data_IF_813053791787
#
_entry.id   IF_813053791787
#
_cell.length_a   1.000
_cell.length_b   1.000
_cell.length_c   1.000
_cell.angle_alpha   90.00
_cell.angle_beta   90.00
_cell.angle_gamma   90.00
#
_symmetry.space_group_name_H-M   'P 1'
#
loop_
_entity.id
_entity.type
_entity.pdbx_description
1 polymer ?
2 non-polymer ?
3 non-polymer ?
4 non-polymer ?
5 non-polymer ?
6 water ?
#
# COMPACT_ATOMS: atom_id res chain seq x y z
N UNK A 4 -10.42 -0.55 19.54
CA UNK A 4 -11.71 0.05 19.16
C UNK A 4 -11.67 0.46 17.67
N UNK A 5 -10.49 0.79 17.12
CA UNK A 5 -10.40 1.12 15.72
C UNK A 5 -10.85 -0.02 14.82
N UNK A 6 -10.64 -1.26 15.24
CA UNK A 6 -11.01 -2.34 14.33
C UNK A 6 -12.51 -2.40 14.10
N UNK A 7 -13.32 -1.89 15.05
CA UNK A 7 -14.76 -1.91 14.87
C UNK A 7 -15.20 -1.11 13.64
N UNK A 8 -14.35 -0.17 13.18
CA UNK A 8 -14.66 0.64 12.02
C UNK A 8 -14.57 -0.15 10.72
N UNK A 9 -14.07 -1.38 10.76
CA UNK A 9 -13.73 -2.13 9.57
C UNK A 9 -14.52 -3.42 9.44
N UNK A 10 -15.63 -3.55 10.17
CA UNK A 10 -16.35 -4.82 10.18
C UNK A 10 -17.17 -5.05 8.90
N UNK A 11 -17.40 -4.00 8.13
CA UNK A 11 -18.09 -4.11 6.86
C UNK A 11 -17.34 -3.43 5.73
N UNK A 12 -18.05 -3.07 4.68
CA UNK A 12 -17.48 -2.37 3.53
C UNK A 12 -17.28 -0.90 3.87
N UNK A 13 -16.10 -0.37 3.57
CA UNK A 13 -15.75 1.00 3.90
C UNK A 13 -15.37 1.70 2.61
N UNK A 14 -15.98 2.85 2.28
CA UNK A 14 -15.56 3.61 1.10
C UNK A 14 -14.13 4.15 1.26
N UNK A 15 -13.42 4.22 0.13
CA UNK A 15 -12.05 4.72 0.10
C UNK A 15 -11.90 5.85 -0.92
N UNK A 16 -11.09 6.85 -0.56
CA UNK A 16 -10.65 7.88 -1.50
C UNK A 16 -9.13 7.98 -1.42
N UNK A 17 -8.48 8.12 -2.55
CA UNK A 17 -7.02 8.24 -2.62
C UNK A 17 -6.70 9.47 -3.44
N UNK A 18 -5.78 10.30 -2.93
CA UNK A 18 -5.30 11.46 -3.67
C UNK A 18 -3.79 11.49 -3.60
N UNK A 19 -3.15 11.52 -4.76
CA UNK A 19 -1.71 11.56 -4.88
C UNK A 19 -1.29 12.76 -5.71
N UNK A 20 -0.33 13.53 -5.18
CA UNK A 20 0.38 14.58 -5.93
C UNK A 20 1.83 14.14 -6.08
N UNK A 21 2.31 14.10 -7.32
CA UNK A 21 3.62 13.56 -7.61
C UNK A 21 4.46 14.44 -8.51
N UNK A 22 5.77 14.21 -8.41
CA UNK A 22 6.80 14.88 -9.19
C UNK A 22 7.93 13.88 -9.35
N UNK A 23 8.23 13.45 -10.57
CA UNK A 23 9.28 12.47 -10.83
C UNK A 23 10.21 13.03 -11.91
N UNK A 24 11.47 13.28 -11.55
CA UNK A 24 12.42 13.92 -12.46
C UNK A 24 11.81 15.18 -13.06
N UNK A 25 11.02 15.90 -12.26
CA UNK A 25 10.39 17.13 -12.70
C UNK A 25 9.07 16.98 -13.44
N UNK A 26 8.65 15.77 -13.79
CA UNK A 26 7.35 15.54 -14.42
C UNK A 26 6.30 15.54 -13.32
N UNK A 27 5.45 16.55 -13.30
CA UNK A 27 4.40 16.66 -12.28
C UNK A 27 3.14 15.94 -12.73
N UNK A 28 2.49 15.25 -11.79
CA UNK A 28 1.27 14.52 -12.11
C UNK A 28 0.44 14.41 -10.84
N UNK A 29 -0.83 14.05 -11.01
CA UNK A 29 -1.69 13.74 -9.87
C UNK A 29 -2.53 12.52 -10.21
N UNK A 30 -2.92 11.79 -9.19
CA UNK A 30 -3.74 10.61 -9.33
C UNK A 30 -4.88 10.71 -8.32
N UNK A 31 -6.07 10.33 -8.74
CA UNK A 31 -7.21 10.25 -7.84
C UNK A 31 -7.77 8.83 -7.90
N UNK A 32 -8.21 8.33 -6.77
CA UNK A 32 -8.75 6.99 -6.71
C UNK A 32 -9.98 6.92 -5.84
N UNK A 33 -10.87 5.99 -6.18
CA UNK A 33 -12.03 5.69 -5.35
C UNK A 33 -12.40 4.23 -5.48
N UNK A 34 -12.95 3.71 -4.40
CA UNK A 34 -13.45 2.35 -4.34
C UNK A 34 -13.88 2.02 -2.93
N UNK A 35 -13.64 0.78 -2.51
CA UNK A 35 -14.04 0.37 -1.19
C UNK A 35 -13.15 -0.78 -0.73
N UNK A 36 -13.14 -0.96 0.58
CA UNK A 36 -12.38 -2.03 1.18
C UNK A 36 -13.24 -2.83 2.13
N UNK A 37 -12.91 -4.13 2.22
CA UNK A 37 -13.66 -5.05 3.09
C UNK A 37 -12.63 -5.90 3.84
N UNK A 38 -12.27 -5.44 5.04
CA UNK A 38 -11.22 -6.07 5.80
C UNK A 38 -11.55 -7.49 6.24
N UNK A 39 -12.83 -7.87 6.31
CA UNK A 39 -13.13 -9.25 6.66
C UNK A 39 -12.54 -10.22 5.63
N UNK A 40 -12.40 -9.79 4.39
CA UNK A 40 -11.80 -10.59 3.36
C UNK A 40 -10.42 -10.12 2.96
N UNK A 41 -9.92 -9.08 3.61
CA UNK A 41 -8.68 -8.46 3.18
C UNK A 41 -8.72 -7.88 1.79
N UNK A 42 -9.88 -7.38 1.35
CA UNK A 42 -10.13 -7.08 -0.06
C UNK A 42 -10.25 -5.59 -0.31
N UNK A 43 -9.60 -5.13 -1.37
CA UNK A 43 -9.67 -3.75 -1.84
C UNK A 43 -10.07 -3.77 -3.31
N UNK A 44 -10.97 -2.86 -3.70
CA UNK A 44 -11.32 -2.70 -5.12
C UNK A 44 -11.30 -1.20 -5.37
N UNK A 45 -10.45 -0.76 -6.31
CA UNK A 45 -10.27 0.66 -6.56
C UNK A 45 -10.05 0.93 -8.04
N UNK A 46 -10.49 2.12 -8.46
CA UNK A 46 -10.18 2.66 -9.78
C UNK A 46 -9.39 3.95 -9.60
N UNK A 47 -8.25 4.05 -10.27
CA UNK A 47 -7.40 5.22 -10.25
C UNK A 47 -7.37 5.87 -11.63
N UNK A 48 -7.36 7.19 -11.65
CA UNK A 48 -7.18 7.91 -12.91
C UNK A 48 -6.06 8.95 -12.76
N UNK A 49 -5.36 9.21 -13.86
CA UNK A 49 -4.32 10.23 -13.91
C UNK A 49 -5.03 11.51 -14.32
N UNK A 50 -4.92 12.55 -13.50
CA UNK A 50 -5.72 13.74 -13.75
C UNK A 50 -5.21 14.52 -14.96
N UNK A 51 -3.91 14.49 -15.20
CA UNK A 51 -3.25 15.42 -16.12
C UNK A 51 -2.23 14.62 -16.92
N UNK A 52 -2.57 14.32 -18.16
CA UNK A 52 -1.68 13.65 -19.07
C UNK A 52 -1.59 12.17 -18.82
N UNK A 53 -0.90 11.51 -19.74
CA UNK A 53 -0.47 10.14 -19.51
C UNK A 53 0.45 10.12 -18.31
N UNK A 54 0.28 9.11 -17.46
CA UNK A 54 1.11 9.03 -16.27
C UNK A 54 2.57 8.97 -16.69
N UNK A 55 3.45 9.78 -16.11
CA UNK A 55 4.85 9.77 -16.56
C UNK A 55 5.69 8.63 -16.02
N UNK A 56 5.13 7.77 -15.17
CA UNK A 56 5.80 6.54 -14.74
C UNK A 56 4.79 5.42 -14.96
N UNK A 57 5.23 4.18 -14.96
CA UNK A 57 4.26 3.08 -15.17
C UNK A 57 3.36 2.87 -13.96
N UNK A 58 2.09 2.62 -14.25
CA UNK A 58 1.11 2.42 -13.18
C UNK A 58 1.55 1.43 -12.12
N UNK A 59 2.15 0.30 -12.45
CA UNK A 59 2.48 -0.66 -11.38
C UNK A 59 3.46 -0.09 -10.36
N UNK A 60 4.31 0.87 -10.75
CA UNK A 60 5.26 1.40 -9.78
C UNK A 60 4.59 2.23 -8.69
N UNK A 61 3.32 2.59 -8.85
CA UNK A 61 2.59 3.39 -7.86
C UNK A 61 1.66 2.57 -6.98
N UNK A 62 1.54 1.26 -7.25
CA UNK A 62 0.56 0.46 -6.53
C UNK A 62 0.80 0.54 -5.02
N UNK A 63 2.06 0.39 -4.58
CA UNK A 63 2.28 0.36 -3.13
C UNK A 63 2.01 1.71 -2.50
N UNK A 64 2.27 2.79 -3.23
CA UNK A 64 2.04 4.11 -2.70
C UNK A 64 0.55 4.40 -2.58
N UNK A 65 -0.23 3.99 -3.57
CA UNK A 65 -1.64 4.29 -3.61
C UNK A 65 -2.42 3.41 -2.62
N UNK A 67 -3.21 1.36 1.88
CA UNK A 67 -4.23 1.44 2.89
C UNK A 67 -4.22 0.08 3.57
N UNK A 68 -3.11 -0.20 4.28
CA UNK A 68 -2.92 -1.54 4.85
C UNK A 68 -3.82 -1.82 6.03
N UNK A 69 -4.61 -0.83 6.47
CA UNK A 69 -5.69 -1.07 7.42
C UNK A 69 -6.77 -2.00 6.88
N UNK A 70 -6.77 -2.28 5.60
CA UNK A 70 -7.75 -3.23 5.08
C UNK A 70 -7.21 -4.66 5.01
N UNK A 71 -5.99 -4.93 5.48
CA UNK A 71 -5.50 -6.29 5.54
C UNK A 71 -6.37 -7.15 6.45
N UNK A 72 -6.51 -8.43 6.11
CA UNK A 72 -7.22 -9.34 7.01
C UNK A 72 -6.26 -9.88 8.07
N UNK A 73 -6.50 -9.53 9.35
CA UNK A 73 -5.73 -10.12 10.43
C UNK A 73 -6.55 -11.26 11.02
N UNK A 74 -6.08 -12.49 10.97
CA UNK A 74 -6.82 -13.57 11.63
C UNK A 74 -6.96 -13.31 13.13
N UNK A 75 -7.99 -13.95 13.69
CA UNK A 75 -8.38 -13.75 15.09
C UNK A 75 -7.19 -13.80 16.03
N UNK A 76 -6.33 -14.81 15.88
CA UNK A 76 -5.21 -14.97 16.80
C UNK A 76 -4.14 -13.91 16.66
N UNK A 77 -4.23 -13.06 15.65
CA UNK A 77 -3.30 -11.97 15.45
C UNK A 77 -3.92 -10.60 15.66
N UNK A 78 -5.16 -10.52 16.14
CA UNK A 78 -5.83 -9.21 16.21
C UNK A 78 -5.02 -8.21 17.03
N UNK A 79 -4.31 -8.69 18.05
CA UNK A 79 -3.57 -7.78 18.92
C UNK A 79 -2.31 -7.22 18.25
N UNK A 80 -2.07 -7.59 16.98
CA UNK A 80 -0.88 -7.12 16.26
C UNK A 80 -1.20 -6.25 15.06
N UNK A 81 -2.45 -5.76 14.97
CA UNK A 81 -2.92 -4.92 13.87
C UNK A 81 -2.78 -3.44 14.26
N UNK A 82 -1.58 -2.92 14.01
CA UNK A 82 -1.33 -1.50 14.27
C UNK A 82 -2.24 -0.62 13.45
N UNK A 83 -2.41 -0.97 12.18
CA UNK A 83 -3.06 -0.06 11.23
C UNK A 83 -4.47 0.30 11.67
N UNK A 84 -5.29 -0.70 12.00
CA UNK A 84 -6.65 -0.38 12.44
C UNK A 84 -6.66 0.31 13.81
N UNK A 85 -5.73 -0.07 14.69
CA UNK A 85 -5.74 0.46 16.05
C UNK A 85 -5.52 1.97 16.07
N UNK A 86 -4.85 2.51 15.06
CA UNK A 86 -4.59 3.94 14.96
C UNK A 86 -5.81 4.74 14.50
N UNK A 87 -6.93 4.04 14.06
CA UNK A 87 -8.09 4.70 13.48
C UNK A 87 -9.05 5.08 14.61
N UNK A 88 -9.85 6.14 14.42
CA UNK A 88 -10.01 6.90 13.17
C UNK A 88 -9.05 8.07 12.93
N UNK A 89 -8.26 8.48 13.93
CA UNK A 89 -7.37 9.61 13.71
C UNK A 89 -6.30 9.31 12.68
N UNK A 90 -5.88 8.06 12.57
CA UNK A 90 -5.08 7.58 11.45
C UNK A 90 -3.60 7.53 11.73
N UNK A 91 -2.83 7.42 10.64
CA UNK A 91 -1.38 7.35 10.76
C UNK A 91 -0.73 8.02 9.57
N UNK A 92 0.51 8.43 9.79
CA UNK A 92 1.42 8.86 8.76
C UNK A 92 2.19 7.67 8.23
N UNK A 93 2.25 7.53 6.91
CA UNK A 93 3.00 6.46 6.28
C UNK A 93 4.02 7.10 5.37
N UNK A 94 5.30 6.85 5.63
CA UNK A 94 6.42 7.38 4.86
C UNK A 94 7.22 6.24 4.26
N UNK A 95 7.71 6.44 3.04
CA UNK A 95 8.52 5.41 2.40
C UNK A 95 9.66 6.07 1.64
N UNK A 96 10.78 5.36 1.54
CA UNK A 96 11.73 5.48 0.45
C UNK A 96 11.69 4.18 -0.34
N UNK A 97 11.61 4.30 -1.66
CA UNK A 97 11.55 3.16 -2.56
C UNK A 97 12.74 3.25 -3.51
N UNK A 98 13.64 2.25 -3.44
CA UNK A 98 14.83 2.20 -4.30
C UNK A 98 14.61 1.23 -5.44
N UNK A 99 14.57 1.76 -6.66
CA UNK A 99 14.51 0.94 -7.87
C UNK A 99 15.93 0.56 -8.24
N UNK A 100 16.20 -0.75 -8.31
CA UNK A 100 17.53 -1.24 -8.61
C UNK A 100 18.01 -0.66 -9.93
N UNK A 101 19.21 -0.08 -9.92
CA UNK A 101 19.88 0.53 -11.07
C UNK A 101 19.12 1.71 -11.64
N UNK A 102 18.32 2.37 -10.82
CA UNK A 102 17.51 3.48 -11.29
C UNK A 102 17.26 4.41 -10.11
N UNK A 103 16.23 5.24 -10.22
CA UNK A 103 15.93 6.27 -9.27
C UNK A 103 15.18 5.77 -8.06
N UNK A 104 14.66 6.72 -7.30
CA UNK A 104 13.92 6.40 -6.08
C UNK A 104 12.75 7.34 -5.89
N UNK A 105 11.72 6.80 -5.23
CA UNK A 105 10.59 7.57 -4.75
C UNK A 105 10.72 7.80 -3.25
N UNK A 106 10.37 9.01 -2.82
CA UNK A 106 10.12 9.27 -1.40
C UNK A 106 8.69 9.72 -1.27
N UNK A 107 7.97 9.13 -0.33
CA UNK A 107 6.56 9.41 -0.20
C UNK A 107 6.22 9.70 1.26
N UNK A 108 5.23 10.57 1.44
CA UNK A 108 4.61 10.81 2.74
C UNK A 108 3.11 10.85 2.56
N UNK A 109 2.40 10.09 3.36
CA UNK A 109 0.95 9.97 3.26
C UNK A 109 0.35 10.07 4.64
N UNK A 110 -0.88 10.58 4.68
CA UNK A 110 -1.73 10.43 5.84
C UNK A 110 -2.92 9.58 5.46
N UNK A 111 -3.19 8.55 6.27
CA UNK A 111 -4.30 7.64 6.12
C UNK A 111 -5.21 7.82 7.32
N UNK A 112 -6.43 8.28 7.08
CA UNK A 112 -7.33 8.53 8.20
C UNK A 112 -8.77 8.53 7.71
N UNK A 113 -9.69 8.46 8.66
CA UNK A 113 -11.09 8.61 8.30
C UNK A 113 -11.43 10.08 8.15
N UNK A 114 -12.24 10.38 7.14
CA UNK A 114 -12.81 11.72 6.93
C UNK A 114 -14.30 11.43 6.83
N UNK A 115 -15.01 11.61 7.95
CA UNK A 115 -16.37 11.07 8.03
C UNK A 115 -16.35 9.56 7.99
N UNK A 116 -17.14 8.98 7.09
CA UNK A 116 -17.22 7.54 6.98
C UNK A 116 -16.29 6.97 5.91
N UNK A 117 -15.47 7.81 5.29
CA UNK A 117 -14.58 7.39 4.21
C UNK A 117 -13.16 7.31 4.71
N UNK A 118 -12.47 6.23 4.34
CA UNK A 118 -11.04 6.07 4.60
C UNK A 118 -10.27 6.75 3.49
N UNK A 119 -9.46 7.74 3.85
CA UNK A 119 -8.76 8.58 2.88
C UNK A 119 -7.26 8.43 3.02
N UNK A 120 -6.59 8.21 1.88
CA UNK A 120 -5.14 8.16 1.75
C UNK A 120 -4.70 9.34 0.89
N UNK A 121 -4.05 10.34 1.51
CA UNK A 121 -3.53 11.51 0.80
C UNK A 121 -2.02 11.48 0.79
N UNK A 122 -1.43 11.51 -0.41
CA UNK A 122 0.00 11.26 -0.58
C UNK A 122 0.68 12.39 -1.35
N UNK A 123 1.92 12.68 -0.95
CA UNK A 123 2.87 13.45 -1.75
C UNK A 123 4.03 12.54 -2.09
N UNK A 124 4.42 12.53 -3.36
CA UNK A 124 5.46 11.66 -3.87
C UNK A 124 6.48 12.49 -4.61
N UNK A 125 7.75 12.25 -4.36
CA UNK A 125 8.78 12.86 -5.18
C UNK A 125 9.80 11.81 -5.61
N UNK A 126 10.10 11.81 -6.89
CA UNK A 126 11.04 10.86 -7.47
C UNK A 126 12.19 11.58 -8.13
N UNK A 127 13.39 11.05 -7.92
CA UNK A 127 14.60 11.65 -8.48
C UNK A 127 15.52 10.57 -8.99
N UNK A 128 16.49 11.01 -9.82
CA UNK A 128 17.61 10.19 -10.32
C UNK A 128 17.17 9.05 -11.22
N UNK A 129 16.01 9.15 -11.86
CA UNK A 129 15.64 8.13 -12.81
C UNK A 129 16.37 8.35 -14.13
N UNK A 130 16.70 7.23 -14.78
CA UNK A 130 17.36 7.22 -16.08
C UNK A 130 16.35 7.37 -17.20
N UNK A 131 16.59 8.29 -18.15
CA UNK A 131 15.56 8.63 -19.18
C UNK A 131 15.21 7.38 -20.01
N UNK A 132 16.11 6.39 -20.12
CA UNK A 132 15.81 5.16 -20.85
C UNK A 132 15.87 3.94 -19.93
N UNK A 133 15.65 4.14 -18.64
CA UNK A 133 15.46 3.02 -17.73
C UNK A 133 14.06 2.44 -17.87
N UNK A 134 13.77 1.43 -17.04
CA UNK A 134 12.48 0.74 -17.15
C UNK A 134 11.32 1.61 -16.70
N UNK A 135 11.58 2.66 -15.90
CA UNK A 135 10.51 3.46 -15.35
C UNK A 135 10.19 4.56 -16.35
N UNK A 136 11.13 5.45 -16.62
CA UNK A 136 10.83 6.53 -17.57
C UNK A 136 10.73 6.03 -19.01
N UNK A 137 11.30 4.88 -19.32
CA UNK A 137 11.11 4.24 -20.60
C UNK A 137 9.86 3.38 -20.73
N UNK A 138 9.07 3.27 -19.67
CA UNK A 138 7.83 2.52 -19.68
C UNK A 138 8.02 1.13 -20.26
N UNK A 139 8.88 0.37 -19.59
CA UNK A 139 9.19 -1.00 -20.02
C UNK A 139 8.59 -2.06 -19.11
N UNK A 140 7.76 -1.67 -18.16
CA UNK A 140 7.13 -2.59 -17.21
C UNK A 140 5.83 -3.14 -17.79
N UNK A 141 5.64 -4.43 -17.65
CA UNK A 141 4.37 -5.06 -17.97
C UNK A 141 3.28 -4.55 -17.04
N UNK A 142 2.04 -4.54 -17.55
CA UNK A 142 0.90 -4.11 -16.75
C UNK A 142 0.35 -5.31 -16.00
N UNK A 143 1.04 -5.65 -14.93
CA UNK A 143 0.58 -6.69 -14.02
C UNK A 143 1.32 -6.53 -12.69
N UNK A 144 1.07 -7.47 -11.79
CA UNK A 144 1.55 -7.31 -10.41
C UNK A 144 1.72 -8.69 -9.78
N UNK A 145 2.75 -8.82 -8.94
CA UNK A 145 3.11 -10.10 -8.36
C UNK A 145 2.61 -10.19 -6.90
N UNK A 146 3.00 -11.28 -6.22
CA UNK A 146 2.63 -11.53 -4.82
C UNK A 146 3.85 -11.28 -3.93
N UNK A 147 3.64 -10.66 -2.77
CA UNK A 147 4.76 -10.21 -1.98
C UNK A 147 4.58 -10.53 -0.50
N UNK A 148 5.69 -10.43 0.24
CA UNK A 148 5.74 -10.54 1.69
C UNK A 148 6.15 -9.19 2.28
N UNK A 149 5.28 -8.64 3.12
CA UNK A 149 5.44 -7.31 3.70
C UNK A 149 5.80 -7.52 5.17
N UNK A 150 7.06 -7.25 5.54
CA UNK A 150 7.53 -7.60 6.89
C UNK A 150 7.40 -6.41 7.83
N UNK A 151 6.76 -6.64 8.98
CA UNK A 151 6.36 -5.60 9.90
C UNK A 151 7.02 -5.85 11.25
N UNK A 152 7.55 -4.79 11.87
CA UNK A 152 8.13 -4.83 13.21
C UNK A 152 7.78 -3.56 13.97
N UNK A 153 7.70 -3.69 15.30
CA UNK A 153 7.42 -2.53 16.12
C UNK A 153 8.63 -1.61 16.23
N UNK A 154 8.34 -0.31 16.29
CA UNK A 154 9.33 0.77 16.45
C UNK A 154 8.92 1.51 17.73
N UNK A 155 9.51 1.11 18.86
CA UNK A 155 9.03 1.62 20.14
C UNK A 155 9.29 3.11 20.26
N UNK A 156 10.46 3.57 19.80
CA UNK A 156 10.80 4.99 19.90
C UNK A 156 9.69 5.88 19.32
N UNK A 157 9.12 5.48 18.19
CA UNK A 157 8.12 6.31 17.44
C UNK A 157 6.69 5.84 17.73
N UNK A 158 6.47 4.91 18.67
CA UNK A 158 5.14 4.43 18.96
C UNK A 158 4.46 3.99 17.67
N UNK A 159 5.21 3.27 16.82
CA UNK A 159 4.69 2.82 15.53
C UNK A 159 5.39 1.59 15.01
N UNK A 160 5.54 1.52 13.68
CA UNK A 160 6.05 0.35 13.03
C UNK A 160 7.06 0.74 11.96
N UNK A 161 7.98 -0.20 11.71
CA UNK A 161 8.92 -0.20 10.61
C UNK A 161 8.53 -1.37 9.71
N UNK A 162 8.53 -1.14 8.40
CA UNK A 162 8.03 -2.10 7.44
C UNK A 162 9.01 -2.15 6.27
N UNK A 163 9.47 -3.35 5.94
CA UNK A 163 10.44 -3.53 4.86
C UNK A 163 10.02 -4.66 3.95
N UNK A 164 10.12 -4.44 2.63
CA UNK A 164 9.80 -5.50 1.67
C UNK A 164 10.37 -5.15 0.30
N UNK A 165 10.37 -6.11 -0.59
CA UNK A 165 10.76 -5.88 -1.97
C UNK A 165 9.60 -6.21 -2.89
N UNK A 166 9.47 -5.40 -3.93
CA UNK A 166 8.46 -5.60 -4.98
C UNK A 166 9.18 -6.05 -6.23
N UNK A 167 8.59 -6.99 -6.97
CA UNK A 167 9.14 -7.45 -8.24
C UNK A 167 8.22 -6.98 -9.37
N UNK A 168 8.72 -6.12 -10.26
CA UNK A 168 7.98 -5.69 -11.44
C UNK A 168 8.49 -6.45 -12.68
N UNK A 169 7.59 -7.17 -13.34
CA UNK A 169 7.95 -7.87 -14.58
C UNK A 169 8.25 -6.85 -15.67
N UNK A 170 9.34 -7.08 -16.40
CA UNK A 170 9.77 -6.22 -17.50
C UNK A 170 9.40 -6.91 -18.81
N UNK A 171 9.11 -6.10 -19.85
CA UNK A 171 8.59 -6.64 -21.11
C UNK A 171 9.59 -7.54 -21.83
N UNK A 172 10.88 -7.44 -21.53
CA UNK A 172 11.87 -8.34 -22.12
C UNK A 172 12.05 -9.65 -21.34
N UNK A 173 11.23 -9.90 -20.32
CA UNK A 173 11.32 -11.14 -19.57
C UNK A 173 12.09 -11.05 -18.26
N UNK A 174 12.77 -9.93 -18.00
CA UNK A 174 13.49 -9.71 -16.76
C UNK A 174 12.58 -9.12 -15.69
N UNK A 175 13.16 -8.77 -14.53
CA UNK A 175 12.43 -8.20 -13.42
C UNK A 175 13.14 -6.93 -12.95
N UNK A 176 12.34 -5.92 -12.60
CA UNK A 176 12.81 -4.69 -11.97
C UNK A 176 12.46 -4.75 -10.48
N UNK A 177 13.48 -4.74 -9.64
CA UNK A 177 13.27 -4.79 -8.18
C UNK A 177 13.09 -3.39 -7.63
N UNK A 178 12.21 -3.28 -6.62
CA UNK A 178 11.94 -2.03 -5.91
C UNK A 178 11.94 -2.33 -4.42
N UNK A 179 12.99 -1.91 -3.71
CA UNK A 179 13.07 -2.13 -2.26
C UNK A 179 12.35 -1.00 -1.53
N UNK A 180 11.45 -1.39 -0.62
CA UNK A 180 10.59 -0.48 0.12
C UNK A 180 11.06 -0.43 1.58
N UNK A 181 11.39 0.78 2.04
CA UNK A 181 11.75 1.09 3.42
C UNK A 181 10.66 2.02 3.95
N UNK A 182 9.83 1.51 4.87
CA UNK A 182 8.61 2.20 5.30
C UNK A 182 8.56 2.40 6.81
N UNK A 183 7.89 3.48 7.23
CA UNK A 183 7.60 3.69 8.64
C UNK A 183 6.21 4.28 8.78
N UNK A 184 5.53 3.89 9.86
CA UNK A 184 4.20 4.41 10.14
C UNK A 184 4.18 4.89 11.60
N UNK A 185 3.59 6.05 11.81
CA UNK A 185 3.47 6.64 13.15
C UNK A 185 2.05 7.13 13.32
N UNK A 186 1.43 6.88 14.49
CA UNK A 186 0.06 7.36 14.71
C UNK A 186 -0.03 8.87 14.68
N UNK A 187 -1.16 9.37 14.19
CA UNK A 187 -1.46 10.80 14.22
C UNK A 187 -2.04 11.22 15.56
N UNK A 188 -2.90 10.40 16.14
CA UNK A 188 -3.51 10.75 17.41
C UNK A 188 -2.64 10.43 18.63
N UNK A 189 -3.15 10.84 19.79
CA UNK A 189 -2.51 10.58 21.06
C UNK A 189 -2.99 9.29 21.72
N UNK A 190 -3.99 8.64 21.15
CA UNK A 190 -4.56 7.44 21.71
C UNK A 190 -3.63 6.24 21.63
N UNK A 191 -3.88 5.24 22.47
CA UNK A 191 -3.02 4.04 22.47
C UNK A 191 -3.18 3.25 21.17
N UNK A 192 -2.07 2.70 20.70
CA UNK A 192 -2.02 1.89 19.49
C UNK A 192 -1.47 0.52 19.85
N UNK A 193 -1.66 -0.44 18.97
CA UNK A 193 -1.10 -1.77 19.15
C UNK A 193 0.26 -1.82 18.48
N UNK A 194 1.29 -2.19 19.24
CA UNK A 194 2.64 -2.32 18.69
C UNK A 194 2.88 -3.82 18.48
N UNK A 195 3.07 -4.28 17.25
CA UNK A 195 2.99 -5.72 16.99
C UNK A 195 4.30 -6.44 17.28
N UNK A 196 4.18 -7.75 17.54
CA UNK A 196 5.30 -8.66 17.34
C UNK A 196 5.64 -8.71 15.86
N UNK A 197 6.84 -9.20 15.55
CA UNK A 197 7.25 -9.34 14.14
C UNK A 197 6.28 -10.27 13.41
N UNK A 198 5.87 -9.87 12.20
CA UNK A 198 4.95 -10.66 11.38
C UNK A 198 5.01 -10.12 9.96
N UNK A 199 4.18 -10.68 9.07
CA UNK A 199 4.19 -10.18 7.70
C UNK A 199 2.79 -10.24 7.10
N UNK A 200 2.61 -9.48 6.02
CA UNK A 200 1.40 -9.56 5.19
C UNK A 200 1.75 -10.28 3.90
N UNK A 201 1.04 -11.16 3.50
CA UNK A 201 1.02 -11.85 2.18
C UNK A 201 -0.04 -11.15 1.21
N UNK A 202 0.47 -10.76 0.09
CA UNK A 202 -0.34 -9.97 -0.81
C UNK A 202 -0.54 -10.64 -2.16
N UNK A 203 -1.63 -10.23 -2.84
CA UNK A 203 -1.83 -10.57 -4.25
C UNK A 203 -2.68 -9.44 -4.81
N UNK A 204 -2.28 -8.90 -5.98
CA UNK A 204 -3.00 -7.81 -6.64
C UNK A 204 -3.19 -8.13 -8.11
N UNK A 205 -4.32 -7.70 -8.64
CA UNK A 205 -4.65 -7.88 -10.05
C UNK A 205 -4.93 -6.51 -10.63
N UNK A 206 -4.28 -6.18 -11.75
CA UNK A 206 -4.46 -4.92 -12.42
C UNK A 206 -5.28 -5.13 -13.68
N UNK A 207 -6.22 -4.23 -13.94
CA UNK A 207 -7.07 -4.39 -15.10
C UNK A 207 -7.41 -3.02 -15.66
N UNK A 208 -8.16 -3.03 -16.75
CA UNK A 208 -8.56 -1.80 -17.46
C UNK A 208 -10.07 -1.79 -17.63
N UNK A 209 -10.62 -0.60 -17.81
CA UNK A 209 -12.06 -0.38 -18.01
C UNK A 209 -12.20 0.18 -19.42
N UNK A 210 -12.78 -0.57 -20.35
CA UNK A 210 -12.91 -0.04 -21.72
C UNK A 210 -13.65 1.27 -21.82
N UNK A 211 -14.50 1.61 -20.88
CA UNK A 211 -15.21 2.88 -20.96
C UNK A 211 -14.40 4.05 -20.43
N UNK A 212 -13.28 3.80 -19.77
CA UNK A 212 -12.48 4.87 -19.17
C UNK A 212 -11.43 5.30 -20.18
N UNK A 213 -11.58 6.50 -20.74
CA UNK A 213 -10.68 6.94 -21.80
C UNK A 213 -9.51 7.77 -21.29
N UNK A 214 -9.51 8.13 -20.01
CA UNK A 214 -8.34 8.68 -19.34
C UNK A 214 -7.35 7.58 -18.99
N UNK A 215 -6.08 7.93 -18.88
CA UNK A 215 -5.10 6.97 -18.40
C UNK A 215 -5.48 6.52 -16.98
N UNK A 216 -5.55 5.21 -16.76
CA UNK A 216 -6.17 4.70 -15.55
C UNK A 216 -5.67 3.31 -15.18
N UNK A 217 -6.07 2.90 -13.97
CA UNK A 217 -5.74 1.59 -13.40
C UNK A 217 -6.89 1.11 -12.53
N UNK A 218 -7.36 -0.10 -12.78
CA UNK A 218 -8.32 -0.77 -11.91
C UNK A 218 -7.56 -1.84 -11.14
N UNK A 219 -7.79 -1.88 -9.84
CA UNK A 219 -6.99 -2.71 -8.93
C UNK A 219 -7.93 -3.53 -8.07
N UNK A 220 -7.64 -4.83 -7.96
CA UNK A 220 -8.27 -5.73 -7.01
C UNK A 220 -7.16 -6.37 -6.19
N UNK A 221 -7.21 -6.21 -4.88
CA UNK A 221 -6.15 -6.66 -3.99
C UNK A 221 -6.70 -7.53 -2.88
N UNK A 222 -5.98 -8.58 -2.51
CA UNK A 222 -6.30 -9.34 -1.30
C UNK A 222 -5.04 -9.47 -0.46
N UNK A 223 -5.16 -9.20 0.85
CA UNK A 223 -4.01 -9.21 1.74
C UNK A 223 -4.40 -9.89 3.04
N UNK A 224 -3.57 -10.84 3.49
CA UNK A 224 -3.76 -11.54 4.76
C UNK A 224 -2.49 -11.46 5.58
N UNK A 225 -2.65 -11.26 6.88
CA UNK A 225 -1.50 -11.29 7.79
C UNK A 225 -1.14 -12.70 8.22
N UNK A 226 0.15 -12.89 8.49
CA UNK A 226 0.66 -14.21 8.88
C UNK A 226 1.96 -14.02 9.66
N UNK A 227 2.56 -15.13 10.10
CA UNK A 227 3.84 -15.09 10.78
C UNK A 227 3.79 -15.10 12.29
N UNK A 228 2.61 -15.19 12.89
CA UNK A 228 2.45 -15.40 14.33
C UNK A 228 1.88 -16.80 14.49
N UNK A 229 2.54 -17.63 15.28
CA UNK A 229 2.16 -19.03 15.41
C UNK A 229 0.88 -19.18 16.22
N UNK A 230 0.01 -20.06 15.76
CA UNK A 230 -1.15 -20.44 16.58
C UNK A 230 -0.70 -21.18 17.82
N UNK A 231 -1.32 -20.85 18.95
CA UNK A 231 -1.12 -21.66 20.14
C UNK A 231 -1.69 -23.05 19.98
N UNK A 232 -1.15 -24.00 20.75
CA UNK A 232 -1.64 -25.36 20.65
C UNK A 232 -3.13 -25.42 20.97
N UNK A 233 -3.64 -24.57 21.86
CA UNK A 233 -5.06 -24.65 22.17
C UNK A 233 -5.90 -24.28 20.95
N UNK A 234 -5.44 -23.28 20.19
CA UNK A 234 -6.16 -22.91 18.98
C UNK A 234 -6.01 -23.97 17.89
N UNK A 235 -4.81 -24.54 17.76
CA UNK A 235 -4.58 -25.53 16.70
C UNK A 235 -5.45 -26.78 16.88
N UNK A 236 -5.61 -27.22 18.11
CA UNK A 236 -6.34 -28.45 18.40
C UNK A 236 -7.76 -28.18 18.89
N UNK A 237 -8.27 -26.97 18.67
CA UNK A 237 -9.59 -26.64 19.19
C UNK A 237 -10.66 -27.44 18.48
N UNK A 238 -11.62 -27.97 19.27
CA UNK A 238 -12.87 -28.40 18.70
C UNK A 238 -13.90 -27.28 18.58
#
# INVERSE_FOLDING_TARGET
MVSKGEELFTGVVPILVELDGDVNGHKFSVSGEGEGDATYGKLTLKFISTTGKLPVPWPTLVTTLXVQCFSRYPDHMKQHDFFKSAMPEGYVQERTIFFKDDGNYKTRAEVKFEGDTLVNRIELKGIDFKEDGNILGHKLEYNYNCHNVYIMADKQKNGIKVNFKIRHNIEDGSVQLADHYQQNTPIGDGPVLLPDNHYLCTQSALSKDPNEKRDHMVLLEFVTAAGITLGMDELYKR
#
